data_IF_519922304924
#
_entry.id   IF_519922304924
#
_cell.length_a   1.000
_cell.length_b   1.000
_cell.length_c   1.000
_cell.angle_alpha   90.00
_cell.angle_beta   90.00
_cell.angle_gamma   90.00
#
_symmetry.space_group_name_H-M   'P 1'
#
loop_
_entity.id
_entity.type
_entity.pdbx_description
1 polymer ?
#
# COMPACT_ATOMS: atom_id res chain seq x y z
N UNK A 1 -17.49 3.76 1.49
CA UNK A 1 -17.01 2.94 0.16
C UNK A 1 -17.35 1.58 -0.25
N UNK A 2 -17.12 1.26 -1.11
CA UNK A 2 -17.46 -0.59 -1.05
C UNK A 2 -16.21 -1.07 -1.94
N UNK A 3 -14.97 -1.19 -1.71
CA UNK A 3 -13.69 -1.28 -2.03
C UNK A 3 -14.06 -3.00 -2.11
N UNK A 4 -13.13 -3.88 -2.66
CA UNK A 4 -13.56 -5.17 -2.49
C UNK A 4 -12.39 -6.12 -2.68
N UNK A 5 -11.91 -6.72 -2.18
CA UNK A 5 -10.72 -7.45 -1.97
C UNK A 5 -10.03 -7.88 -3.68
N UNK A 6 -9.72 -7.54 -4.29
CA UNK A 6 -9.11 -8.13 -5.53
C UNK A 6 -8.53 -9.28 -4.94
N UNK A 7 -8.39 -9.89 -6.18
CA UNK A 7 -7.37 -11.19 -6.43
C UNK A 7 -5.72 -11.28 -5.39
N UNK A 8 -5.10 -12.31 -5.08
CA UNK A 8 -3.85 -12.19 -4.49
C UNK A 8 -3.14 -11.94 -5.56
N UNK A 9 -1.81 -10.41 -5.70
CA UNK A 9 -1.42 -10.32 -7.16
C UNK A 9 0.28 -11.33 -6.68
N UNK A 10 0.34 -12.68 -6.87
CA UNK A 10 1.11 -13.78 -6.68
C UNK A 10 2.51 -12.78 -7.67
N UNK A 11 2.21 -12.59 -8.68
CA UNK A 11 3.27 -11.65 -9.31
C UNK A 11 3.99 -10.60 -8.79
N UNK A 12 3.24 -9.96 -8.18
CA UNK A 12 3.48 -8.55 -7.61
C UNK A 12 4.85 -9.25 -6.03
N UNK A 13 3.94 -10.02 -5.52
CA UNK A 13 4.52 -11.15 -4.26
C UNK A 13 5.93 -11.61 -4.80
N UNK A 14 5.90 -12.40 -5.87
CA UNK A 14 7.06 -12.92 -6.43
C UNK A 14 8.51 -12.22 -6.85
N UNK A 15 7.65 -11.08 -7.42
CA UNK A 15 8.52 -9.53 -7.70
C UNK A 15 8.98 -9.40 -6.52
N UNK A 16 8.65 -9.35 -5.70
CA UNK A 16 9.24 -8.67 -4.29
C UNK A 16 10.30 -9.41 -3.47
N UNK A 17 10.26 -11.15 -3.60
CA UNK A 17 11.02 -12.12 -3.17
C UNK A 17 12.40 -11.57 -4.18
N UNK A 18 12.27 -11.10 -5.21
CA UNK A 18 13.77 -11.39 -6.31
C UNK A 18 14.19 -10.36 -6.01
N UNK A 19 13.88 -8.86 -5.32
CA UNK A 19 14.05 -7.78 -4.99
C UNK A 19 14.87 -8.37 -3.42
N UNK A 20 14.61 -9.43 -2.73
CA UNK A 20 15.17 -9.52 -1.37
C UNK A 20 16.44 -10.14 -1.58
N UNK A 21 16.43 -10.98 -2.70
CA UNK A 21 17.38 -11.58 -3.01
C UNK A 21 18.55 -11.22 -3.72
N UNK A 22 18.62 -10.13 -4.75
CA UNK A 22 18.78 -9.51 -5.28
C UNK A 22 19.94 -8.02 -4.48
N UNK A 23 19.22 -8.31 -3.34
CA UNK A 23 20.09 -6.51 -2.65
C UNK A 23 21.12 -6.66 -2.16
N UNK A 24 22.14 -6.12 -2.38
CA UNK A 24 23.45 -6.00 -1.75
C UNK A 24 22.87 -4.93 -0.49
N UNK A 25 22.85 -5.79 0.89
CA UNK A 25 22.61 -5.20 2.05
C UNK A 25 23.47 -4.24 3.03
N UNK A 26 23.45 -3.14 2.47
CA UNK A 26 24.47 -2.33 3.36
C UNK A 26 24.00 -1.66 5.02
N UNK A 27 24.94 -1.66 5.99
CA UNK A 27 24.91 -1.47 7.23
C UNK A 27 23.86 -0.38 7.50
N UNK A 28 22.86 -0.14 8.09
CA UNK A 28 22.37 0.55 8.60
C UNK A 28 20.70 1.03 7.58
N UNK A 29 20.50 0.61 6.64
CA UNK A 29 19.26 0.69 6.41
C UNK A 29 18.22 -0.27 6.73
N UNK A 30 17.54 0.03 6.28
CA UNK A 30 16.20 -0.50 6.47
C UNK A 30 15.69 -1.11 5.35
N UNK A 31 16.09 -2.29 5.14
CA UNK A 31 16.22 -3.10 3.72
C UNK A 31 14.69 -3.80 3.51
N UNK A 32 14.39 -4.50 4.69
CA UNK A 32 12.75 -4.63 4.79
C UNK A 32 11.56 -3.62 4.56
N UNK A 33 11.57 -2.59 5.01
CA UNK A 33 11.09 -1.42 4.32
C UNK A 33 11.34 -1.08 2.83
N UNK A 34 12.48 -1.08 2.58
CA UNK A 34 13.06 -0.66 1.37
C UNK A 34 12.36 -1.83 0.02
N UNK A 35 12.35 -3.00 0.04
CA UNK A 35 12.56 -3.82 -0.34
C UNK A 35 10.57 -3.98 -0.80
N UNK A 36 9.92 -3.84 0.08
CA UNK A 36 8.06 -4.24 0.56
C UNK A 36 7.77 -2.74 -0.76
N UNK A 37 8.37 -1.62 -0.67
CA UNK A 37 7.68 -0.89 -1.05
C UNK A 37 8.17 -0.60 -2.86
N UNK A 38 9.52 -1.27 -3.11
CA UNK A 38 10.40 -0.93 -4.68
C UNK A 38 9.90 -1.09 -5.60
N UNK A 39 9.85 0.01 -6.64
CA UNK A 39 8.98 -0.16 -8.03
C UNK A 39 7.18 0.29 -7.76
N UNK A 40 6.77 0.84 -6.11
CA UNK A 40 5.26 0.79 -6.13
C UNK A 40 4.39 -0.17 -6.82
N UNK A 41 5.44 -1.70 -6.63
CA UNK A 41 4.34 -2.84 -7.32
C UNK A 41 2.97 -2.99 -6.86
N UNK A 42 3.05 -3.18 -5.62
CA UNK A 42 2.02 -3.40 -4.76
C UNK A 42 1.24 -2.36 -4.59
N UNK A 43 0.92 -1.07 -4.19
CA UNK A 43 0.27 0.35 -4.70
C UNK A 43 -0.52 0.27 -6.24
N UNK A 44 0.58 -0.16 -7.22
CA UNK A 44 0.14 -0.03 -8.76
C UNK A 44 -1.22 -0.61 -8.84
N UNK A 45 -0.79 -1.97 -8.30
CA UNK A 45 -1.91 -3.07 -8.37
C UNK A 45 -3.10 -2.77 -7.65
N UNK A 46 -2.79 -2.23 -6.28
CA UNK A 46 -4.36 -1.66 -5.57
C UNK A 46 -4.75 -1.07 -6.19
N UNK A 47 -4.08 0.28 -6.73
CA UNK A 47 -4.99 1.36 -7.79
C UNK A 47 -5.18 1.13 -8.65
N UNK A 48 -5.40 -0.14 -9.65
CA UNK A 48 -5.48 -0.34 -11.10
C UNK A 48 -7.56 -0.76 -10.29
N UNK A 49 -7.23 -1.54 -9.29
CA UNK A 49 -8.64 -2.36 -8.68
C UNK A 49 -9.47 -1.20 -8.20
N UNK A 50 -8.99 -0.19 -7.22
CA UNK A 50 -9.35 1.16 -6.34
C UNK A 50 -9.53 1.95 -6.58
N UNK A 51 -8.77 2.43 -7.69
CA UNK A 51 -8.36 4.13 -7.76
C UNK A 51 -9.64 4.90 -8.08
N UNK A 52 -10.18 4.27 -9.36
CA UNK A 52 -11.68 5.02 -10.02
C UNK A 52 -12.39 5.40 -8.87
N UNK A 53 -12.65 4.54 -7.77
CA UNK A 53 -13.44 5.05 -7.04
C UNK A 53 -12.95 5.75 -5.64
N UNK A 54 -11.33 5.54 -5.05
CA UNK A 54 -11.03 6.58 -4.21
C UNK A 54 -10.46 7.81 -5.28
N UNK A 55 -10.94 7.98 -6.39
CA UNK A 55 -10.93 9.54 -7.16
C UNK A 55 -11.88 10.36 -6.77
N UNK A 56 -13.11 9.73 -6.95
CA UNK A 56 -14.27 9.94 -6.69
C UNK A 56 -14.53 10.37 -5.06
N UNK A 57 -13.32 10.22 -4.53
CA UNK A 57 -13.50 10.43 -2.73
C UNK A 57 -12.30 11.59 -2.52
N UNK A 58 -11.78 12.03 -3.07
CA UNK A 58 -10.63 13.01 -3.03
C UNK A 58 -9.33 12.10 -2.96
N UNK A 59 -9.31 11.17 -3.12
CA UNK A 59 -7.79 10.34 -3.38
C UNK A 59 -6.90 10.73 -4.21
N UNK A 60 -5.42 11.08 -4.05
CA UNK A 60 -4.56 11.06 -5.12
C UNK A 60 -3.88 10.17 -5.12
N UNK A 61 -2.68 9.76 -6.04
CA UNK A 61 -2.06 8.67 -6.17
C UNK A 61 -1.24 9.01 -4.92
N UNK A 62 -0.48 9.85 -4.69
CA UNK A 62 0.35 10.55 -3.61
C UNK A 62 -0.35 10.27 -2.10
N UNK A 63 -1.45 10.83 -2.04
CA UNK A 63 -2.41 10.28 -1.24
C UNK A 63 -2.61 8.59 -0.42
N UNK A 64 -2.71 8.21 -1.55
CA UNK A 64 -2.53 6.65 -1.65
C UNK A 64 -1.34 6.23 -0.94
N UNK A 65 -0.07 6.08 -1.47
CA UNK A 65 1.00 5.67 -1.33
C UNK A 65 0.86 6.30 0.15
N UNK A 66 0.99 7.69 0.49
CA UNK A 66 1.18 7.68 1.84
C UNK A 66 0.47 7.10 2.75
N UNK A 67 -1.06 6.83 2.56
CA UNK A 67 -2.10 5.65 3.31
C UNK A 67 -1.41 4.43 3.53
N UNK A 68 -0.80 3.61 2.55
CA UNK A 68 -0.82 2.29 2.44
C UNK A 68 1.12 2.27 2.68
N UNK A 69 1.97 3.15 3.34
CA UNK A 69 3.04 3.51 3.77
C UNK A 69 2.96 3.11 5.59
N UNK A 70 1.77 3.25 6.01
CA UNK A 70 1.68 3.09 7.62
C UNK A 70 0.96 1.91 7.73
N UNK A 71 1.29 0.85 7.24
CA UNK A 71 0.79 -0.80 7.04
C UNK A 71 1.98 -1.73 6.04
N UNK A 72 3.26 -0.82 6.73
CA UNK A 72 4.81 -1.25 6.26
C UNK A 72 4.66 -2.55 6.85
N UNK A 73 4.49 -2.81 8.23
CA UNK A 73 4.99 -4.10 8.78
C UNK A 73 3.53 -5.25 8.38
N UNK A 74 2.53 -4.88 8.09
CA UNK A 74 1.76 -6.07 7.76
C UNK A 74 2.09 -6.41 5.93
N UNK A 75 2.85 -5.25 5.07
CA UNK A 75 3.08 -6.13 4.42
C UNK A 75 4.40 -7.08 3.98
N UNK A 76 5.13 -6.60 5.29
CA UNK A 76 6.37 -7.51 5.59
C UNK A 76 5.47 -8.44 6.07
N UNK A 77 4.94 -8.74 6.75
CA UNK A 77 4.04 -10.20 7.41
C UNK A 77 3.28 -11.44 6.37
N UNK A 78 2.89 -10.36 5.24
CA UNK A 78 2.03 -10.99 4.14
C UNK A 78 3.27 -11.34 2.87
N UNK A 79 4.27 -10.61 2.43
CA UNK A 79 5.89 -11.01 2.03
C UNK A 79 6.24 -12.35 2.59
N UNK A 80 6.59 -12.22 3.60
CA UNK A 80 7.02 -13.70 4.43
C UNK A 80 5.97 -14.21 4.72
N UNK A 81 4.65 -14.47 4.57
CA UNK A 81 3.67 -15.75 4.41
C UNK A 81 2.97 -15.76 5.66
N UNK A 82 3.07 -14.91 6.83
CA UNK A 82 2.87 -15.15 7.73
C UNK A 82 1.14 -14.71 8.12
N UNK A 83 0.85 -13.27 7.44
CA UNK A 83 -0.78 -13.46 7.29
C UNK A 83 -1.14 -13.47 5.61
N UNK A 84 -2.13 -13.47 5.51
CA UNK A 84 -3.11 -14.18 4.29
C UNK A 84 -3.17 -12.89 3.46
N UNK A 85 -3.62 -12.76 2.12
CA UNK A 85 -3.66 -11.63 1.16
C UNK A 85 -5.18 -10.98 1.78
N UNK A 86 -6.29 -11.65 2.11
CA UNK A 86 -7.96 -10.90 2.25
C UNK A 86 -7.43 -10.21 3.66
N UNK A 87 -6.17 -10.84 4.18
CA UNK A 87 -6.11 -9.93 5.79
C UNK A 87 -5.46 -8.57 5.23
N UNK A 88 -4.29 -8.77 4.84
CA UNK A 88 -3.82 -7.88 4.28
C UNK A 88 -4.67 -6.42 3.85
N UNK A 89 -5.57 -7.24 2.63
CA UNK A 89 -6.31 -6.39 1.43
C UNK A 89 -7.16 -5.43 2.73
N UNK A 90 -7.86 -6.37 3.65
CA UNK A 90 -9.35 -6.03 4.69
C UNK A 90 -8.44 -4.60 5.38
N UNK A 91 -7.27 -4.82 5.94
CA UNK A 91 -6.35 -3.91 6.35
C UNK A 91 -6.25 -2.04 5.97
N UNK A 92 -5.68 -2.68 4.50
CA UNK A 92 -5.90 -1.63 3.17
C UNK A 92 -7.45 -0.85 3.65
N UNK A 93 -8.14 -1.58 3.21
CA UNK A 93 -9.28 -1.07 3.06
C UNK A 93 -9.98 -0.38 4.13
N UNK A 94 -9.87 -1.02 5.60
CA UNK A 94 -10.15 -0.53 6.99
C UNK A 94 -9.33 0.94 6.96
N UNK A 95 -7.81 0.89 6.65
CA UNK A 95 -6.80 2.25 6.89
C UNK A 95 -7.63 3.23 5.88
N UNK A 96 -8.13 2.81 4.03
CA UNK A 96 -8.67 3.92 3.49
C UNK A 96 -10.02 4.85 4.09
N UNK A 97 -10.71 3.61 4.69
CA UNK A 97 -12.23 3.82 4.54
C UNK A 97 -12.14 4.92 6.07
N UNK A 98 -11.46 4.28 6.62
CA UNK A 98 -11.35 4.43 7.83
C UNK A 98 -11.53 6.01 8.64
N UNK A 99 -11.12 6.53 9.65
CA UNK A 99 -11.18 8.18 10.03
C UNK A 99 -9.29 8.37 9.15
N UNK A 100 -8.25 7.70 9.50
CA UNK A 100 -7.40 7.68 9.11
C UNK A 100 -7.31 8.67 7.40
N UNK A 101 -7.43 7.75 6.54
CA UNK A 101 -7.70 8.37 5.16
C UNK A 101 -8.90 8.92 5.15
N UNK A 102 -9.73 9.09 6.12
CA UNK A 102 -10.19 10.52 5.25
C UNK A 102 -9.99 11.71 6.13
N UNK A 103 -9.06 11.83 7.42
CA UNK A 103 -8.21 12.74 7.60
C UNK A 103 -6.97 13.48 6.67
N UNK A 104 -6.18 12.55 6.14
CA UNK A 104 -5.29 12.69 4.92
C UNK A 104 -5.69 13.12 3.89
N UNK A 105 -6.96 12.90 3.52
CA UNK A 105 -7.87 13.58 2.31
C UNK A 105 -8.22 15.01 2.76
N UNK A 106 -8.66 15.17 3.86
CA UNK A 106 -9.19 16.16 4.22
C UNK A 106 -8.15 17.29 4.73
N UNK A 107 -7.40 16.70 5.00
CA UNK A 107 -5.89 17.74 5.46
C UNK A 107 -4.94 18.15 4.15
N UNK A 108 -5.27 16.58 3.21
CA UNK A 108 -4.70 17.76 1.18
C UNK A 108 -5.78 18.78 0.96
N UNK A 109 -6.68 18.71 1.09
CA UNK A 109 -7.77 19.66 0.41
C UNK A 109 -7.50 20.85 0.61
N UNK A 110 -7.65 20.96 2.53
CA UNK A 110 -7.33 22.62 2.63
C UNK A 110 -6.02 23.38 2.42
N UNK A 111 -4.83 22.24 2.38
CA UNK A 111 -3.75 22.97 1.64
C UNK A 111 -3.35 23.38 0.43
N UNK A 112 -4.56 22.97 -0.54
CA UNK A 112 -4.47 23.44 -1.91
C UNK A 112 -5.56 24.64 -2.05
N UNK A 113 -6.00 25.40 -1.13
CA UNK A 113 -7.01 26.51 -0.97
C UNK A 113 -6.27 27.72 -0.45
N UNK A 114 -5.11 27.35 -0.46
CA UNK A 114 -4.36 28.41 0.27
C UNK A 114 -3.12 28.76 -0.74
#
# INVERSE_FOLDING_TARGET
MNLHIPKEPEHVKNWMKTVEVNIVKTPGVNWDNVNVWYGNQLPKYLWEHWGNQLKTQGFTWQIFLRVLKHRTDAVLLWNKGIIKWDDLAQEFINLIEGPFGKEIVARYAKNNHE
#
